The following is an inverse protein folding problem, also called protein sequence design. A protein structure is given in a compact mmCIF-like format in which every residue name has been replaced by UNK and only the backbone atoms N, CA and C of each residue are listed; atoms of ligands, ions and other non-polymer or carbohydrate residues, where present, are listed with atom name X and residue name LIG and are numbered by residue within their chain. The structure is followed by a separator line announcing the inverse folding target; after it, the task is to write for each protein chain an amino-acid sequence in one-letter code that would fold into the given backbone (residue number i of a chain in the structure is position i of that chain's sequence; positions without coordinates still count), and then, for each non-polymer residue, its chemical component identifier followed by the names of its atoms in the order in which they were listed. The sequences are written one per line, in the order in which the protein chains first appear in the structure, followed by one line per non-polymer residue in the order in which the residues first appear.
data_IF_374449516943
#
_entry.id   IF_374449516943
#
_cell.length_a   1.000
_cell.length_b   1.000
_cell.length_c   1.000
_cell.angle_alpha   90.00
_cell.angle_beta   90.00
_cell.angle_gamma   90.00
#
_symmetry.space_group_name_H-M   'P 1'
#
loop_
_entity.id
_entity.type
_entity.pdbx_description
1 polymer ?
#
# COMPACT_ATOMS: atom_id res chain seq x y z
N UNK A 1 26.31 5.45 9.05
CA UNK A 1 25.22 4.72 8.57
C UNK A 1 25.47 4.83 7.07
N UNK A 2 26.29 2.87 7.00
CA UNK A 2 26.18 3.34 5.33
C UNK A 2 25.34 2.21 4.58
N UNK A 3 24.57 3.18 3.59
CA UNK A 3 23.47 2.56 3.01
C UNK A 3 24.47 1.66 2.19
N UNK A 4 24.74 0.56 2.35
CA UNK A 4 25.45 -0.12 2.01
C UNK A 4 24.40 -1.54 1.26
N UNK A 5 23.60 -1.11 -0.01
CA UNK A 5 22.85 -2.05 -0.71
C UNK A 5 22.02 -1.43 -1.61
N UNK A 6 21.61 0.28 -1.78
CA UNK A 6 21.07 0.32 -2.90
C UNK A 6 21.98 0.95 -4.06
N UNK A 7 22.20 -0.80 -4.60
CA UNK A 7 23.47 -0.94 -5.96
C UNK A 7 22.83 -0.16 -6.96
N UNK A 8 21.57 -0.24 -7.33
CA UNK A 8 20.84 0.40 -9.15
C UNK A 8 19.61 1.18 -8.91
N UNK A 9 19.75 2.02 -8.86
CA UNK A 9 18.24 2.95 -8.79
C UNK A 9 17.47 2.66 -9.99
N UNK A 10 17.93 1.98 -10.70
CA UNK A 10 16.85 1.34 -12.04
C UNK A 10 15.52 0.57 -11.54
N UNK A 11 16.90 -0.51 -10.35
CA UNK A 11 15.56 -1.13 -9.69
C UNK A 11 14.51 -0.74 -8.81
N UNK A 12 15.05 0.55 -8.40
CA UNK A 12 14.07 0.92 -7.11
C UNK A 12 13.05 1.61 -8.62
N UNK A 13 13.43 2.37 -9.56
CA UNK A 13 12.48 2.90 -10.15
C UNK A 13 11.51 1.53 -11.19
N UNK A 14 12.02 0.71 -11.37
CA UNK A 14 10.95 -0.24 -11.94
C UNK A 14 10.04 -0.81 -10.43
N UNK A 15 10.27 -1.32 -9.61
CA UNK A 15 9.43 -1.59 -8.17
C UNK A 15 8.87 -0.83 -7.91
N UNK A 16 9.24 0.51 -8.07
CA UNK A 16 8.03 1.34 -7.65
C UNK A 16 7.54 2.21 -8.62
N UNK A 17 7.03 1.75 -9.84
CA UNK A 17 6.03 1.69 -10.62
C UNK A 17 5.50 0.32 -10.91
N UNK A 18 6.19 -0.68 -10.25
CA UNK A 18 5.13 -2.15 -10.10
C UNK A 18 4.26 -1.95 -9.82
N UNK A 19 4.65 -1.06 -8.12
CA UNK A 19 3.83 -0.79 -7.20
C UNK A 19 2.95 0.29 -7.26
N UNK A 20 3.08 1.36 -8.06
CA UNK A 20 1.84 2.29 -8.68
C UNK A 20 0.73 1.84 -9.88
N UNK A 21 1.27 0.58 -10.79
CA UNK A 21 0.13 -0.61 -10.72
C UNK A 21 -0.24 -1.24 -10.51
N UNK A 22 0.06 -1.53 -9.25
CA UNK A 22 -0.86 -2.68 -8.39
C UNK A 22 -1.12 -1.53 -6.82
N UNK A 23 -1.65 -0.38 -6.91
CA UNK A 23 -2.08 0.25 -6.20
C UNK A 23 -3.58 -0.51 -5.84
N UNK A 24 -3.55 -0.55 -4.46
CA UNK A 24 -4.93 -0.72 -3.20
C UNK A 24 -5.30 -2.51 -3.80
N UNK A 25 -3.86 -3.07 -4.21
CA UNK A 25 -3.96 -4.15 -4.75
C UNK A 25 -3.15 -5.20 -3.74
N UNK A 26 -3.28 -6.26 -3.44
CA UNK A 26 -2.43 -7.26 -2.64
C UNK A 26 -1.15 -7.40 -3.42
N UNK A 27 -0.23 -7.30 -2.24
CA UNK A 27 1.28 -7.67 -3.60
C UNK A 27 2.03 -8.38 -2.81
N UNK A 28 2.51 -9.37 -3.62
CA UNK A 28 3.77 -10.73 -3.67
C UNK A 28 5.00 -10.23 -3.78
N UNK A 29 5.64 -10.44 -2.40
CA UNK A 29 7.05 -10.16 -2.65
C UNK A 29 7.72 -10.80 -3.35
N UNK A 30 7.19 -12.53 -3.72
CA UNK A 30 7.95 -13.77 -5.06
C UNK A 30 7.41 -13.18 -6.10
N UNK A 31 6.57 -12.49 -6.44
CA UNK A 31 5.93 -12.09 -7.71
C UNK A 31 7.17 -10.45 -8.25
N UNK A 32 7.10 -10.03 -7.55
CA UNK A 32 8.01 -8.29 -7.61
C UNK A 32 9.54 -8.92 -7.92
N UNK A 33 9.88 -10.07 -7.03
CA UNK A 33 11.06 -10.35 -7.22
C UNK A 33 11.50 -11.02 -8.44
N UNK A 34 10.54 -12.10 -8.94
CA UNK A 34 10.57 -12.82 -10.41
C UNK A 34 10.21 -11.58 -11.33
N UNK A 35 9.49 -10.67 -10.97
CA UNK A 35 9.49 -9.40 -12.51
C UNK A 35 10.45 -8.04 -12.29
N UNK A 36 11.43 -8.18 -11.24
CA UNK A 36 12.45 -7.35 -10.91
C UNK A 36 13.92 -8.22 -11.33
N UNK A 37 14.14 -9.50 -11.51
CA UNK A 37 15.16 -10.79 -11.28
C UNK A 37 16.23 -10.17 -10.30
N UNK A 38 15.59 -10.30 -9.06
CA UNK A 38 16.07 -9.84 -7.74
C UNK A 38 16.33 -10.43 -6.89
N UNK A 39 16.49 -10.73 -5.65
CA UNK A 39 16.64 -11.82 -4.43
C UNK A 39 15.05 -11.06 -4.08
N UNK A 40 14.32 -11.63 -3.34
CA UNK A 40 13.00 -11.40 -2.45
C UNK A 40 13.92 -10.71 -0.99
N UNK A 41 14.92 -10.90 -0.80
CA UNK A 41 15.57 -10.11 1.02
C UNK A 41 15.76 -8.45 0.09
N UNK A 42 16.04 -8.60 -1.45
CA UNK A 42 16.53 -7.22 -1.41
C UNK A 42 14.66 -6.21 -2.13
N UNK A 43 13.76 -6.83 -2.79
CA UNK A 43 12.75 -6.29 -2.69
C UNK A 43 12.22 -5.92 -1.33
N UNK A 44 12.69 -6.94 -0.46
CA UNK A 44 11.91 -6.60 0.66
C UNK A 44 12.55 -5.21 1.67
N UNK A 45 13.92 -5.07 1.54
CA UNK A 45 14.48 -3.93 1.98
C UNK A 45 13.65 -2.75 1.10
N UNK A 46 14.52 -2.74 -0.60
CA UNK A 46 14.15 -1.35 -0.97
C UNK A 46 12.39 -1.13 -0.94
N UNK A 47 11.30 -2.13 -0.51
CA UNK A 47 9.69 -1.44 -0.18
C UNK A 47 9.98 -1.31 1.26
N UNK A 48 10.79 -1.14 2.46
CA UNK A 48 11.18 -1.00 3.77
C UNK A 48 11.89 0.37 3.48
N UNK A 49 12.61 0.59 2.95
CA UNK A 49 13.01 2.26 2.74
C UNK A 49 12.01 2.75 1.78
N UNK A 50 11.36 2.64 0.76
CA UNK A 50 10.34 3.30 0.90
C UNK A 50 8.77 3.73 1.87
N UNK A 51 8.47 2.87 2.75
CA UNK A 51 7.97 3.18 3.82
C UNK A 51 8.54 3.80 4.84
N UNK A 52 9.81 3.75 5.36
CA UNK A 52 10.55 4.91 6.22
C UNK A 52 11.06 6.48 5.12
N UNK A 53 10.84 6.45 4.02
CA UNK A 53 10.57 7.50 3.22
C UNK A 53 9.34 8.57 3.28
N UNK A 54 7.89 7.50 3.68
CA UNK A 54 6.77 8.02 3.28
C UNK A 54 6.24 8.02 2.27
N UNK A 55 7.19 7.23 1.25
CA UNK A 55 6.44 7.59 -0.46
C UNK A 55 5.21 6.39 -0.27
N UNK A 56 5.56 5.50 0.16
CA UNK A 56 4.15 4.31 0.29
C UNK A 56 3.99 4.24 1.68
N UNK A 57 2.56 3.39 2.14
CA UNK A 57 2.34 2.83 3.50
C UNK A 57 1.64 1.60 3.10
N UNK A 58 1.40 0.77 4.54
CA UNK A 58 0.61 -0.37 3.91
C UNK A 58 -0.59 -0.69 5.14
N UNK A 59 -1.53 -0.90 4.10
CA UNK A 59 -3.14 -1.14 5.31
C UNK A 59 -3.15 -2.79 5.32
N UNK A 60 -3.02 -3.18 6.80
CA UNK A 60 -3.03 -4.37 7.06
C UNK A 60 -4.73 -5.06 6.75
N UNK A 61 -4.54 -6.18 6.63
CA UNK A 61 -5.82 -7.46 6.54
C UNK A 61 -6.16 -7.50 8.06
N UNK A 62 -7.47 -6.93 8.53
CA UNK A 62 -8.45 -7.47 9.33
C UNK A 62 -8.17 -9.11 9.58
N UNK A 63 -7.89 -9.26 10.93
CA UNK A 63 -7.73 -10.84 11.01
C UNK A 63 -8.30 -11.03 12.51
N UNK A 64 -9.35 -12.00 12.84
CA UNK A 64 -9.80 -11.96 14.52
C UNK A 64 -8.19 -12.89 15.49
N UNK A 65 -7.48 -13.63 14.59
CA UNK A 65 -6.32 -14.48 14.94
C UNK A 65 -4.71 -13.95 14.66
N UNK A 66 -4.27 -12.96 15.31
CA UNK A 66 -3.17 -12.35 15.67
C UNK A 66 -1.98 -12.90 15.06
N UNK A 67 -2.02 -14.26 15.03
CA UNK A 67 -0.97 -14.79 14.02
C UNK A 67 -0.73 -15.19 12.55
N UNK A 68 -2.54 -15.14 12.44
CA UNK A 68 -2.38 -14.67 10.98
C UNK A 68 -2.58 -13.83 10.25
N UNK A 69 -2.36 -12.51 10.86
CA UNK A 69 -2.54 -11.28 11.34
C UNK A 69 -1.30 -11.57 9.99
N UNK A 70 -0.06 -11.29 10.56
CA UNK A 70 1.44 -11.51 10.42
C UNK A 70 1.27 -12.14 9.01
N UNK A 71 0.90 -12.87 8.82
CA UNK A 71 0.73 -13.97 7.51
C UNK A 71 0.14 -13.01 6.55
N UNK A 72 -0.55 -12.47 6.67
CA UNK A 72 -1.66 -12.01 5.53
C UNK A 72 -1.16 -10.94 4.66
N UNK A 73 -1.53 -11.13 3.58
CA UNK A 73 -1.89 -10.28 2.11
C UNK A 73 -1.72 -8.21 3.04
N UNK A 74 -0.97 -7.57 2.69
CA UNK A 74 -1.28 -6.18 3.00
C UNK A 74 -1.31 -5.39 1.59
N UNK A 75 -2.32 -4.57 1.52
CA UNK A 75 -2.44 -3.63 0.49
C UNK A 75 -1.89 -2.29 0.61
N UNK A 76 -1.08 -2.12 -0.41
CA UNK A 76 -0.07 -1.17 -0.97
C UNK A 76 -0.96 -0.21 -1.20
N UNK A 77 -0.14 1.57 -0.83
CA UNK A 77 -1.10 2.38 -1.01
C UNK A 77 0.13 3.85 -1.17
N UNK A 78 0.01 5.08 -1.78
CA UNK A 78 1.30 5.68 -1.91
C UNK A 78 0.42 6.91 -1.00
N UNK A 79 0.90 7.62 -0.03
CA UNK A 79 1.13 8.66 0.66
C UNK A 79 0.51 10.28 -0.58
N UNK A 80 0.82 10.28 -1.55
CA UNK A 80 0.63 10.96 -2.85
C UNK A 80 -0.11 10.39 -3.51
N UNK A 81 -1.06 10.45 -4.77
CA UNK A 81 -1.58 10.46 -5.97
C UNK A 81 -0.79 10.27 -6.83
N UNK A 82 -0.58 12.11 -6.95
CA UNK A 82 0.16 13.10 -7.94
C UNK A 82 2.11 12.16 -7.72
N UNK A 83 2.43 12.09 -6.88
CA UNK A 83 3.57 11.41 -6.91
C UNK A 83 3.01 9.72 -7.81
N UNK A 84 2.64 9.15 -7.39
CA UNK A 84 2.16 8.19 -8.33
C UNK A 84 1.82 8.04 -9.52
N UNK A 85 1.31 9.37 -10.02
CA UNK A 85 0.68 9.47 -11.43
C UNK A 85 1.94 9.83 -12.12
N UNK A 86 2.93 10.46 -11.49
CA UNK A 86 4.11 11.18 -11.92
C UNK A 86 5.14 9.92 -12.38
N UNK A 87 5.16 8.81 -11.09
CA UNK A 87 5.77 7.51 -11.63
C UNK A 87 5.33 6.60 -12.57
N UNK A 88 4.13 6.78 -12.78
CA UNK A 88 3.64 6.29 -13.97
C UNK A 88 3.59 6.87 -15.35
N UNK A 89 3.41 8.24 -15.76
CA UNK A 89 3.40 8.61 -16.55
C UNK A 89 2.14 9.38 -17.03
N UNK A 90 1.10 8.89 -16.46
CA UNK A 90 -0.21 9.36 -16.57
C UNK A 90 -0.78 10.40 -15.44
N UNK A 91 -1.06 11.68 -16.25
CA UNK A 91 -1.62 13.01 -15.74
C UNK A 91 -2.71 13.29 -16.68
N UNK A 92 -3.56 12.32 -16.94
CA UNK A 92 -4.43 12.43 -18.01
C UNK A 92 -5.52 12.81 -17.20
N UNK A 93 -6.42 13.52 -17.12
CA UNK A 93 -8.02 14.22 -16.28
C UNK A 93 -8.09 12.75 -15.74
N UNK A 94 -9.19 12.79 -14.41
CA UNK A 94 -9.95 11.55 -13.66
C UNK A 94 -10.83 10.89 -14.63
N UNK A 95 -11.72 11.63 -15.03
CA UNK A 95 -12.49 10.97 -15.87
C UNK A 95 -12.55 10.07 -17.24
N UNK A 96 -11.32 10.13 -17.72
CA UNK A 96 -10.76 9.16 -19.20
C UNK A 96 -9.82 8.20 -18.53
N UNK A 97 -9.26 7.99 -17.03
CA UNK A 97 -8.48 6.84 -16.62
C UNK A 97 -9.48 5.47 -16.21
N UNK A 98 -8.65 4.59 -17.05
CA UNK A 98 -9.26 3.44 -16.23
C UNK A 98 -9.13 3.07 -14.80
N UNK A 99 -7.74 3.54 -14.43
CA UNK A 99 -7.64 3.13 -12.77
C UNK A 99 -8.45 4.31 -11.90
N UNK A 100 -9.10 5.33 -11.92
CA UNK A 100 -10.50 5.64 -11.82
C UNK A 100 -10.28 5.61 -10.35
N UNK A 101 -10.88 4.39 -10.53
CA UNK A 101 -11.34 3.33 -8.81
C UNK A 101 -10.05 3.34 -8.39
N UNK A 102 -9.22 3.12 -8.36
CA UNK A 102 -7.99 2.47 -7.60
C UNK A 102 -7.82 3.91 -7.28
N UNK A 103 -7.32 4.60 -7.86
CA UNK A 103 -6.76 5.77 -7.15
C UNK A 103 -7.59 6.86 -6.34
N UNK A 104 -8.88 6.95 -7.20
CA UNK A 104 -9.70 7.44 -5.58
C UNK A 104 -9.60 6.42 -4.28
N UNK A 105 -9.56 5.36 -4.19
CA UNK A 105 -9.65 4.38 -2.89
C UNK A 105 -7.99 4.86 -2.95
N UNK A 106 -7.07 4.83 -3.49
CA UNK A 106 -5.85 5.56 -2.68
C UNK A 106 -6.06 6.22 -1.86
N UNK A 107 -6.71 7.77 -2.80
CA UNK A 107 -6.98 9.07 -2.11
C UNK A 107 -7.91 8.65 -0.62
N UNK A 108 -8.87 8.48 -0.72
CA UNK A 108 -9.42 8.22 0.59
C UNK A 108 -8.49 7.71 1.82
N UNK A 109 -8.07 6.18 1.69
CA UNK A 109 -7.53 5.84 2.15
C UNK A 109 -6.22 7.01 2.70
N UNK A 110 -5.79 7.49 1.80
CA UNK A 110 -4.42 8.37 2.62
C UNK A 110 -4.73 9.48 3.30
N UNK A 111 -6.42 10.23 3.18
CA UNK A 111 -6.56 11.00 3.78
C UNK A 111 -7.10 10.79 5.25
N UNK A 112 -7.66 9.23 5.11
CA UNK A 112 -8.40 8.75 6.52
C UNK A 112 -7.23 8.94 6.94
N UNK A 113 -5.97 8.81 6.73
CA UNK A 113 -4.77 7.87 7.54
C UNK A 113 -4.23 9.35 8.04
N UNK A 114 -4.06 10.39 7.04
CA UNK A 114 -3.72 11.58 7.59
C UNK A 114 -4.89 12.17 8.85
N UNK A 115 -6.25 11.94 8.48
CA UNK A 115 -7.25 13.05 9.45
C UNK A 115 -7.13 11.89 10.82
N UNK A 116 -6.75 10.51 11.22
CA UNK A 116 -6.41 9.90 12.35
C UNK A 116 -5.20 10.72 12.97
N UNK A 117 -4.15 10.77 12.28
CA UNK A 117 -3.59 11.10 12.90
C UNK A 117 -3.10 12.97 13.01
N UNK A 118 -4.12 13.51 12.67
CA UNK A 118 -4.14 14.85 13.08
C UNK A 118 -5.12 15.04 14.49
N UNK A 119 -6.10 13.93 14.38
CA UNK A 119 -6.92 13.74 16.09
C UNK A 119 -5.95 13.19 16.68
N UNK A 120 -4.93 12.66 16.73
CA UNK A 120 -4.30 11.45 17.12
C UNK A 120 -4.86 10.71 17.64
N UNK A 121 -6.02 9.99 17.24
CA UNK A 121 -6.69 9.10 17.10
C UNK A 121 -5.53 7.87 17.11
N UNK A 122 -6.00 6.97 18.13
CA UNK A 122 -5.47 5.87 18.49
C UNK A 122 -6.11 4.16 17.75
N UNK A 123 -6.98 4.78 16.60
CA UNK A 123 -7.53 4.10 15.84
C UNK A 123 -6.08 3.26 14.54
N UNK A 124 -6.70 1.52 14.83
CA UNK A 124 -6.29 1.21 13.36
C UNK A 124 -6.58 0.76 12.39
N UNK A 125 -6.07 1.30 11.40
CA UNK A 125 -6.78 1.34 9.86
C UNK A 125 -6.38 -0.22 9.54
N UNK A 126 -7.33 -1.05 8.91
CA UNK A 126 -7.35 -2.09 8.48
C UNK A 126 -8.80 -2.29 6.86
N UNK A 127 -8.31 -3.57 6.32
CA UNK A 127 -8.99 -3.73 4.82
C UNK A 127 -9.44 -5.04 5.45
N UNK A 128 -10.49 -4.95 5.54
CA UNK A 128 -11.25 -6.59 5.55
C UNK A 128 -11.99 -7.57 3.87
N UNK A 129 -11.42 -8.63 3.68
CA UNK A 129 -11.81 -9.54 2.85
C UNK A 129 -12.48 -10.69 3.49
N UNK A 130 -13.63 -11.29 3.31
CA UNK A 130 -14.35 -12.44 3.55
C UNK A 130 -13.74 -13.42 2.74
N UNK A 131 -13.97 -15.24 2.92
CA UNK A 131 -13.16 -16.45 2.05
C UNK A 131 -14.69 -16.40 0.85
N UNK A 132 -15.56 -15.49 0.59
CA UNK A 132 -16.25 -15.18 -0.38
C UNK A 132 -16.00 -14.18 -1.39
N UNK A 133 -14.69 -13.67 -1.04
CA UNK A 133 -14.14 -12.48 -1.67
C UNK A 133 -14.89 -10.79 -1.80
N UNK A 134 -15.51 -11.03 -0.46
CA UNK A 134 -16.57 -9.51 -0.12
C UNK A 134 -15.28 -8.97 0.47
N UNK A 135 -15.55 -7.64 0.15
CA UNK A 135 -14.31 -6.44 0.32
C UNK A 135 -14.91 -5.62 1.44
N UNK A 136 -14.62 -4.67 2.19
CA UNK A 136 -14.62 -3.48 2.97
C UNK A 136 -13.44 -2.99 3.01
N UNK A 137 -13.09 -1.82 1.99
CA UNK A 137 -12.33 -0.95 1.58
C UNK A 137 -11.35 -0.61 3.31
N UNK A 138 -12.17 -0.06 3.64
CA UNK A 138 -11.63 0.33 4.85
C UNK A 138 -12.17 -0.31 6.45
N UNK A 139 -12.06 -0.52 7.69
CA UNK A 139 -12.29 -0.47 8.82
C UNK A 139 -11.24 0.41 9.91
N UNK A 140 -12.09 0.27 11.12
CA UNK A 140 -11.23 1.48 11.57
C UNK A 140 -11.69 0.37 13.11
N UNK A 141 -10.43 0.15 13.90
CA UNK A 141 -10.26 -0.47 15.03
C UNK A 141 -10.36 0.47 16.03
N UNK A 142 -10.97 0.83 17.29
CA UNK A 142 -11.02 1.48 18.28
C UNK A 142 -11.66 1.17 19.02
N UNK A 143 -10.54 0.43 20.07
CA UNK A 143 -10.49 -0.35 21.41
C UNK A 143 -11.38 -1.58 20.88
N UNK A 144 -12.42 -1.86 21.02
CA UNK A 144 -12.82 -2.94 20.71
C UNK A 144 -14.42 -2.76 19.72
N UNK A 145 -14.24 -1.66 19.21
CA UNK A 145 -15.20 -0.91 18.28
C UNK A 145 -14.88 -0.91 17.06
N UNK A 146 -14.97 -2.11 15.95
CA UNK A 146 -14.80 -2.07 14.45
C UNK A 146 -15.83 -1.17 13.51
N UNK A 147 -15.46 -0.36 12.79
CA UNK A 147 -16.21 0.16 12.33
C UNK A 147 -15.92 0.04 10.54
N UNK A 148 -16.63 -0.16 9.87
CA UNK A 148 -16.44 0.06 8.68
C UNK A 148 -17.09 0.99 7.39
N UNK A 149 -15.99 0.95 6.35
CA UNK A 149 -16.45 1.94 5.23
C UNK A 149 -15.73 1.36 3.81
N UNK A 150 -17.16 1.61 3.17
CA UNK A 150 -16.79 1.36 1.31
C UNK A 150 -17.38 2.62 0.60
#
# INVERSE_FOLDING_TARGET
MSYGGICKPEILEKLLRALAFQIGSEVSYDELAQVLCIDMKTVSNYINLLYQAYVIFKLPSFNKNLRNEIKTNQKKYFYDTGVRNMIIGDLKPLEVRQDKGNLWGNFLIAERLKHNAYKSSLSKGYYWRTTKQQEIDYAAEEATIITGFK
#
